data_IF_602933609629
#
_entry.id   IF_602933609629
#
_cell.length_a   1.000
_cell.length_b   1.000
_cell.length_c   1.000
_cell.angle_alpha   90.00
_cell.angle_beta   90.00
_cell.angle_gamma   90.00
#
_symmetry.space_group_name_H-M   'P 1'
#
loop_
_entity.id
_entity.type
_entity.pdbx_description
1 polymer ?
#
# COMPACT_ATOMS: atom_id res chain seq x y z
N UNK A 1 32.44 4.09 3.45
CA UNK A 1 31.27 3.78 4.74
C UNK A 1 30.28 3.15 3.19
N UNK A 2 29.87 2.09 3.12
CA UNK A 2 29.17 1.22 2.29
C UNK A 2 27.75 1.70 2.94
N UNK A 3 26.81 2.00 2.47
CA UNK A 3 25.47 1.98 3.23
C UNK A 3 25.15 0.50 2.89
N UNK A 4 24.82 -0.33 4.03
CA UNK A 4 24.54 -1.45 3.74
C UNK A 4 22.92 -1.30 3.14
N UNK A 5 22.62 -2.04 2.00
CA UNK A 5 20.74 -2.26 1.79
C UNK A 5 20.04 -2.50 2.80
N UNK A 6 18.75 -1.90 3.25
CA UNK A 6 17.81 -1.95 3.71
C UNK A 6 16.47 -1.98 3.03
N UNK A 7 16.30 -2.96 3.37
CA UNK A 7 13.92 -3.02 2.83
C UNK A 7 13.78 -1.84 3.63
N UNK A 8 12.90 -0.66 3.08
CA UNK A 8 12.18 0.56 3.40
C UNK A 8 11.07 0.31 3.29
N UNK A 9 10.26 -0.20 2.30
CA UNK A 9 8.98 -0.28 1.71
C UNK A 9 8.49 -1.33 1.41
N UNK A 10 7.15 -1.50 1.41
CA UNK A 10 6.41 -2.22 0.76
C UNK A 10 5.49 -1.94 -0.42
N UNK A 11 5.42 -2.01 -1.36
CA UNK A 11 4.76 -1.29 -2.85
C UNK A 11 3.49 -2.44 -3.72
N UNK A 12 2.66 -1.92 -3.46
CA UNK A 12 1.31 -2.48 -3.85
C UNK A 12 0.83 -1.91 -4.86
N UNK A 13 0.37 -2.34 -6.03
CA UNK A 13 0.08 -1.88 -6.78
C UNK A 13 -1.64 -1.54 -6.69
N UNK A 14 -2.44 -0.28 -7.18
CA UNK A 14 -3.83 -0.07 -7.30
C UNK A 14 -4.78 0.61 -8.09
N UNK A 15 -5.36 0.17 -8.65
CA UNK A 15 -6.26 0.93 -9.64
C UNK A 15 -7.02 2.55 -9.51
N UNK A 16 -7.22 2.60 -8.32
CA UNK A 16 -7.52 3.98 -7.85
C UNK A 16 -6.70 4.52 -6.60
N UNK A 17 -5.69 5.30 -6.59
CA UNK A 17 -5.03 5.78 -5.31
C UNK A 17 -5.90 6.07 -4.29
N UNK A 18 -7.05 7.26 -4.45
CA UNK A 18 -7.98 8.09 -3.81
C UNK A 18 -8.26 7.32 -3.31
N UNK A 19 -9.40 6.46 -3.36
CA UNK A 19 -10.19 5.14 -3.51
C UNK A 19 -9.53 4.41 -2.41
N UNK A 20 -8.44 3.81 -2.50
CA UNK A 20 -7.34 2.91 -1.94
C UNK A 20 -6.49 3.67 -0.62
N UNK A 21 -6.30 4.81 -1.03
CA UNK A 21 -5.87 5.93 0.43
C UNK A 21 -7.36 6.08 1.37
N UNK A 22 -8.31 6.39 0.96
CA UNK A 22 -9.51 6.21 1.84
C UNK A 22 -9.58 5.22 2.76
N UNK A 23 -9.00 3.75 1.62
CA UNK A 23 -9.60 2.47 2.53
C UNK A 23 -8.67 2.18 3.51
N UNK A 24 -7.20 2.13 3.36
CA UNK A 24 -6.23 2.12 4.04
C UNK A 24 -6.10 3.59 5.32
N UNK A 25 -6.26 4.67 5.12
CA UNK A 25 -7.16 5.53 6.08
C UNK A 25 -7.84 4.89 7.31
N UNK A 26 -9.33 5.00 6.53
CA UNK A 26 -10.26 4.29 7.44
C UNK A 26 -10.11 3.33 8.14
N UNK A 27 -10.12 2.24 7.70
CA UNK A 27 -9.92 0.88 8.35
C UNK A 27 -8.35 0.99 9.39
N UNK A 28 -7.13 1.24 8.74
CA UNK A 28 -6.01 0.71 9.28
C UNK A 28 -5.87 1.68 10.32
N UNK A 29 -6.03 2.97 9.69
CA UNK A 29 -5.28 4.21 10.30
C UNK A 29 -3.85 4.68 9.49
N UNK A 30 -4.08 4.10 8.47
CA UNK A 30 -2.61 4.49 7.89
C UNK A 30 -2.88 5.96 7.10
N UNK A 31 -1.56 6.88 7.15
CA UNK A 31 -1.76 8.39 6.97
C UNK A 31 -0.58 8.27 6.05
N UNK A 32 -0.89 9.83 4.87
CA UNK A 32 -0.05 9.77 4.21
C UNK A 32 1.37 10.59 4.52
N UNK A 33 2.41 9.89 4.47
CA UNK A 33 3.54 10.56 4.12
C UNK A 33 3.98 11.61 3.24
N UNK A 34 3.80 10.88 2.46
CA UNK A 34 4.00 11.40 0.58
C UNK A 34 3.13 11.22 -0.68
N UNK A 35 2.85 11.93 -1.10
CA UNK A 35 2.09 12.05 -2.51
C UNK A 35 2.62 12.47 -3.56
N UNK A 36 3.50 11.51 -4.51
CA UNK A 36 4.35 11.55 -5.92
C UNK A 36 3.05 11.22 -7.01
N UNK A 37 1.94 12.09 -7.36
CA UNK A 37 1.90 11.93 -8.81
C UNK A 37 1.84 10.15 -9.15
N UNK A 38 0.70 9.96 -8.56
CA UNK A 38 0.41 8.01 -8.91
C UNK A 38 1.72 7.03 -8.07
N UNK A 39 2.14 7.54 -7.36
CA UNK A 39 2.98 6.85 -5.74
C UNK A 39 2.86 7.19 -4.58
N UNK A 40 2.27 6.61 -4.08
CA UNK A 40 1.77 7.57 -2.19
C UNK A 40 2.70 6.90 -1.53
N UNK A 41 3.39 7.35 -0.53
CA UNK A 41 3.86 6.56 0.86
C UNK A 41 2.82 6.59 2.09
N UNK A 42 2.54 5.68 2.45
CA UNK A 42 1.42 5.70 4.01
C UNK A 42 2.58 4.88 4.95
N UNK A 43 2.06 5.75 6.17
CA UNK A 43 2.93 5.39 7.48
C UNK A 43 2.83 4.08 7.43
N UNK A 44 3.79 3.18 8.20
CA UNK A 44 4.34 1.73 8.04
C UNK A 44 5.71 1.38 7.18
N UNK A 45 5.31 2.43 6.40
CA UNK A 45 6.21 1.98 4.84
C UNK A 45 5.28 1.02 3.79
N UNK A 46 3.56 1.31 3.88
CA UNK A 46 2.98 0.47 2.65
C UNK A 46 3.09 1.87 1.68
N UNK A 47 3.19 1.48 0.36
CA UNK A 47 3.46 2.73 -0.97
C UNK A 47 1.96 1.60 -1.72
N UNK A 48 1.61 2.83 -2.17
CA UNK A 48 0.15 2.64 -3.46
C UNK A 48 0.94 3.15 -4.36
N UNK A 49 0.74 2.15 -5.95
CA UNK A 49 1.62 2.46 -6.83
C UNK A 49 0.03 2.67 -7.66
N UNK A 50 -0.33 3.32 -8.71
CA UNK A 50 -1.38 3.44 -9.78
C UNK A 50 -0.39 2.52 -10.46
N UNK A 51 -1.68 1.85 -11.27
CA UNK A 51 -1.63 0.20 -11.98
C UNK A 51 -1.39 1.01 -13.37
N UNK A 52 -1.46 2.31 -13.88
CA UNK A 52 -0.87 2.45 -15.38
C UNK A 52 0.63 3.06 -15.10
N UNK A 53 1.05 3.57 -14.03
CA UNK A 53 2.46 4.30 -14.01
C UNK A 53 3.16 3.27 -13.77
N UNK A 54 2.50 1.97 -12.92
CA UNK A 54 3.38 0.68 -12.79
C UNK A 54 4.24 -0.34 -14.25
N UNK A 55 3.07 0.03 -14.93
CA UNK A 55 2.78 -0.68 -16.63
C UNK A 55 3.67 0.12 -16.94
N UNK A 56 3.85 1.46 -16.88
CA UNK A 56 4.70 2.51 -17.56
C UNK A 56 6.02 1.63 -17.84
N UNK A 57 6.29 2.26 -15.97
CA UNK A 57 7.93 2.02 -15.65
C UNK A 57 8.40 0.31 -15.93
N UNK A 58 7.65 -0.79 -15.66
CA UNK A 58 8.00 -2.16 -15.87
C UNK A 58 7.66 -2.58 -16.73
N UNK A 59 7.10 -2.23 -18.08
CA UNK A 59 6.43 -3.06 -19.20
C UNK A 59 5.23 -4.46 -18.70
N UNK A 60 5.16 -4.61 -17.37
CA UNK A 60 4.35 -5.21 -16.96
C UNK A 60 2.56 -5.37 -16.74
N UNK A 61 2.40 -6.13 -17.02
CA UNK A 61 0.93 -6.38 -16.76
C UNK A 61 0.63 -7.16 -15.38
N UNK A 62 -0.64 -6.26 -14.19
CA UNK A 62 -1.02 -6.58 -13.22
C UNK A 62 -2.02 -7.58 -13.24
N UNK A 63 -1.65 -8.98 -12.34
CA UNK A 63 -2.74 -9.80 -12.27
C UNK A 63 -3.33 -9.81 -10.95
N UNK A 64 -4.66 -9.31 -11.02
CA UNK A 64 -5.59 -8.87 -9.34
C UNK A 64 -5.92 -10.23 -8.95
N UNK A 65 -6.20 -10.22 -7.49
CA UNK A 65 -6.35 -11.71 -7.36
C UNK A 65 -5.81 -12.99 -7.40
N UNK A 66 -4.56 -12.44 -7.62
CA UNK A 66 -3.29 -13.92 -7.51
C UNK A 66 -3.18 -14.36 -6.60
N UNK A 67 -3.85 -14.30 -5.42
CA UNK A 67 -3.41 -14.59 -3.49
C UNK A 67 -1.66 -15.05 -3.79
N UNK A 68 -1.10 -14.56 -3.89
CA UNK A 68 0.65 -14.56 -4.15
C UNK A 68 1.28 -14.06 -2.81
N UNK A 69 0.27 -12.89 -2.41
CA UNK A 69 1.09 -12.36 -1.20
C UNK A 69 -0.07 -11.51 -0.22
N UNK A 70 0.26 -11.51 1.13
CA UNK A 70 -0.82 -11.10 1.87
C UNK A 70 -0.01 -9.92 3.01
N UNK A 71 -1.07 -8.54 3.02
CA UNK A 71 -0.22 -7.71 4.06
C UNK A 71 -0.91 -7.96 5.90
N UNK A 72 -0.34 -8.25 6.28
CA UNK A 72 -0.67 -8.85 7.89
C UNK A 72 -0.47 -7.35 8.65
N UNK A 73 -1.83 -6.87 9.59
CA UNK A 73 -1.75 -6.32 10.51
C UNK A 73 -1.76 -6.84 11.65
N UNK A 74 -1.53 -6.27 13.02
CA UNK A 74 -2.09 -6.59 13.99
C UNK A 74 -3.01 -5.16 14.75
N UNK A 75 -3.87 -5.49 15.60
CA UNK A 75 -4.76 -4.54 16.59
C UNK A 75 -5.17 -5.14 17.58
N UNK A 76 -4.71 -4.16 18.48
CA UNK A 76 -4.92 -4.56 19.96
C UNK A 76 -6.23 -4.89 20.08
N UNK A 77 -7.21 -4.31 19.88
CA UNK A 77 -8.47 -4.65 20.12
C UNK A 77 -9.43 -4.92 18.39
N UNK A 78 -9.05 -6.17 18.30
CA UNK A 78 -9.65 -6.85 17.02
C UNK A 78 -11.19 -6.82 16.78
N UNK A 79 -12.02 -7.06 17.67
CA UNK A 79 -13.64 -7.31 17.91
C UNK A 79 -14.09 -5.70 18.03
N UNK A 80 -13.67 -4.46 18.19
CA UNK A 80 -14.00 -3.58 17.93
C UNK A 80 -14.02 -3.23 16.20
N UNK A 81 -11.82 -3.41 15.58
CA UNK A 81 -12.12 -3.67 14.56
C UNK A 81 -12.99 -4.07 13.28
N UNK A 82 -13.82 -5.33 13.61
CA UNK A 82 -14.55 -5.87 12.77
C UNK A 82 -16.37 -5.17 12.91
N UNK A 83 -16.35 -4.23 13.57
CA UNK A 83 -17.91 -3.74 13.30
C UNK A 83 -16.95 -1.98 12.72
N UNK A 84 -15.93 -1.87 12.53
CA UNK A 84 -15.99 -0.53 11.28
C UNK A 84 -16.34 -1.11 9.73
N UNK A 85 -17.06 -2.19 9.30
CA UNK A 85 -17.67 -2.51 8.03
C UNK A 85 -19.02 -1.76 8.21
#
# INVERSE_FOLDING_TARGET
>A
MEEKMRLRNILIVVKDIEKSKKFYHDLFGLDIILDNDGNVILTEGLVLQDEKVWKDVTGKEVVPENNSCELYFEERNIETFTEKN
#
